data_IF_181384605354
#
_entry.id   IF_181384605354
#
_cell.length_a   1.000
_cell.length_b   1.000
_cell.length_c   1.000
_cell.angle_alpha   90.00
_cell.angle_beta   90.00
_cell.angle_gamma   90.00
#
_symmetry.space_group_name_H-M   'P 1'
#
loop_
_entity.id
_entity.type
_entity.pdbx_description
1 polymer ?
#
# COMPACT_ATOMS: atom_id res chain seq x y z
N UNK A 1 -4.12 27.49 23.76
CA UNK A 1 -3.52 26.00 24.23
C UNK A 1 -1.90 25.62 23.90
N UNK A 2 -0.60 25.70 24.41
CA UNK A 2 0.16 25.45 23.80
C UNK A 2 0.05 23.61 23.39
N UNK A 3 -0.10 23.43 21.92
CA UNK A 3 0.52 22.11 21.09
C UNK A 3 1.68 22.15 21.15
N UNK A 4 1.52 20.89 21.95
CA UNK A 4 2.96 20.73 21.55
C UNK A 4 3.07 19.78 19.61
N UNK A 5 3.99 20.12 18.73
CA UNK A 5 4.47 19.56 17.87
C UNK A 5 4.53 18.19 17.17
N UNK A 6 5.37 17.50 17.83
CA UNK A 6 5.75 16.29 18.28
C UNK A 6 4.35 15.33 18.03
N UNK A 7 3.52 15.34 19.46
CA UNK A 7 2.41 14.83 19.92
C UNK A 7 1.19 15.09 18.44
N UNK A 8 1.15 16.44 18.14
CA UNK A 8 -0.18 16.68 16.79
C UNK A 8 0.46 15.79 15.92
N UNK A 9 1.25 15.49 15.31
CA UNK A 9 1.88 15.01 14.30
C UNK A 9 2.12 13.40 14.26
N UNK A 10 2.33 12.79 15.51
CA UNK A 10 1.74 11.67 15.66
C UNK A 10 0.27 11.39 15.92
N UNK A 11 -0.90 12.50 16.31
CA UNK A 11 -1.89 12.18 16.31
C UNK A 11 -2.74 12.21 14.86
N UNK A 12 -2.15 13.19 14.03
CA UNK A 12 -2.84 13.00 12.04
C UNK A 12 -1.85 12.16 11.77
N UNK A 13 -0.99 11.24 11.96
CA UNK A 13 -0.52 9.99 11.64
C UNK A 13 -1.05 8.94 12.22
N UNK A 14 -1.88 8.81 13.15
CA UNK A 14 -2.98 7.88 13.73
C UNK A 14 -3.88 8.13 13.13
N UNK A 15 -4.58 9.07 13.24
CA UNK A 15 -6.24 9.49 12.08
C UNK A 15 -6.02 9.23 11.00
N UNK A 16 -5.13 9.69 10.43
CA UNK A 16 -5.01 8.52 9.01
C UNK A 16 -4.66 7.16 8.69
N UNK A 17 -3.92 6.23 9.70
CA UNK A 17 -4.38 5.34 9.95
C UNK A 17 -6.15 4.51 10.15
N UNK A 18 -6.50 5.26 11.23
CA UNK A 18 -7.54 4.80 11.70
C UNK A 18 -8.78 4.98 10.46
N UNK A 19 -8.46 5.99 10.10
CA UNK A 19 -9.41 6.45 8.59
C UNK A 19 -9.52 5.11 7.80
N UNK A 20 -8.23 4.23 7.39
CA UNK A 20 -8.71 3.33 6.56
C UNK A 20 -8.38 1.90 7.20
N UNK A 21 -8.25 2.08 8.60
CA UNK A 21 -8.32 0.83 9.49
C UNK A 21 -9.97 -0.10 9.26
N UNK A 22 -9.76 -1.99 9.00
CA UNK A 22 -10.67 -2.00 8.67
C UNK A 22 -12.16 -2.18 9.65
N UNK A 23 -11.56 -1.96 11.34
CA UNK A 23 -12.43 -2.25 12.06
C UNK A 23 -13.25 -0.45 11.82
N UNK A 24 -13.02 0.57 11.53
CA UNK A 24 -13.71 1.66 11.62
C UNK A 24 -14.81 1.57 9.71
N UNK A 25 -14.20 1.06 8.91
CA UNK A 25 -14.82 1.45 7.66
C UNK A 25 -15.05 0.15 6.85
N UNK A 26 -15.09 -0.97 7.36
CA UNK A 26 -15.71 -2.59 6.34
C UNK A 26 -17.20 -2.81 6.87
N UNK A 27 -17.51 -2.66 8.60
CA UNK A 27 -18.95 -3.35 8.74
C UNK A 27 -19.56 -2.44 7.84
N UNK A 28 -19.55 -1.30 7.65
CA UNK A 28 -20.81 0.02 7.40
C UNK A 28 -20.85 -0.75 5.65
N UNK A 29 -20.01 -1.81 5.28
CA UNK A 29 -19.60 -1.60 3.63
C UNK A 29 -20.45 -3.22 3.19
N UNK A 30 -20.76 -4.16 4.57
CA UNK A 30 -21.11 -5.62 4.83
C UNK A 30 -22.56 -5.67 3.96
N UNK A 31 -22.88 -6.60 3.47
CA UNK A 31 -24.32 -6.68 2.85
C UNK A 31 -25.38 -7.01 4.55
N UNK A 32 -26.48 -5.92 3.84
CA UNK A 32 -27.44 -6.09 4.99
C UNK A 32 -27.75 -7.57 5.93
N UNK A 33 -28.37 -8.49 5.02
CA UNK A 33 -28.38 -9.70 5.45
C UNK A 33 -26.89 -10.92 5.20
N UNK A 34 -26.97 -10.90 6.80
CA UNK A 34 -25.41 -11.92 7.29
C UNK A 34 -25.67 -13.03 7.83
N UNK A 35 -27.19 -13.69 7.13
CA UNK A 35 -27.46 -14.43 7.79
C UNK A 35 -27.26 -16.03 6.72
N UNK A 36 -27.35 -16.86 6.93
CA UNK A 36 -26.07 -18.19 6.13
C UNK A 36 -25.18 -18.49 6.08
N UNK A 37 -24.08 -19.29 5.46
CA UNK A 37 -23.04 -19.80 4.98
C UNK A 37 -22.33 -18.20 4.21
N UNK A 38 -21.17 -18.10 4.87
CA UNK A 38 -20.13 -17.17 3.90
C UNK A 38 -18.83 -17.92 3.95
N UNK A 39 -18.24 -17.92 2.72
CA UNK A 39 -17.07 -18.17 2.34
C UNK A 39 -16.07 -17.05 2.65
N UNK A 40 -15.17 -17.14 3.36
CA UNK A 40 -14.27 -15.22 3.40
C UNK A 40 -13.13 -16.03 2.66
N UNK A 41 -12.86 -15.37 1.59
CA UNK A 41 -10.89 -15.37 1.16
C UNK A 41 -10.81 -13.95 1.37
N UNK A 42 -9.48 -13.78 1.09
CA UNK A 42 -8.41 -12.45 1.16
C UNK A 42 -7.19 -12.81 1.04
N UNK A 43 -6.78 -11.79 0.20
CA UNK A 43 -4.97 -11.37 0.33
C UNK A 43 -4.57 -9.68 0.64
N UNK A 44 -3.61 -9.56 1.45
CA UNK A 44 -3.28 -8.16 1.96
C UNK A 44 -2.44 -7.98 3.08
N UNK A 45 -1.71 -6.81 3.05
CA UNK A 45 -1.61 -6.39 4.49
C UNK A 45 -2.35 -6.46 5.58
N UNK A 46 -3.74 -5.45 5.05
CA UNK A 46 -4.68 -5.56 5.73
C UNK A 46 -5.85 -7.07 5.75
N UNK A 47 -5.48 -7.82 5.68
CA UNK A 47 -6.61 -9.16 5.06
C UNK A 47 -7.18 -9.77 6.29
N UNK A 48 -6.03 -9.73 7.14
CA UNK A 48 -6.00 -10.31 8.58
C UNK A 48 -7.20 -9.46 9.37
N UNK A 49 -6.80 -8.44 9.35
CA UNK A 49 -7.87 -7.39 10.25
C UNK A 49 -9.11 -7.30 9.49
N UNK A 50 -9.03 -7.14 8.46
CA UNK A 50 -10.79 -6.83 7.44
C UNK A 50 -11.17 -8.47 8.35
N UNK A 51 -10.77 -10.11 8.13
CA UNK A 51 -11.17 -11.13 8.39
C UNK A 51 -11.87 -11.29 9.75
N UNK A 52 -11.36 -10.56 10.40
CA UNK A 52 -11.54 -10.61 11.91
C UNK A 52 -12.70 -9.92 12.08
N UNK A 53 -12.95 -8.85 11.52
CA UNK A 53 -14.31 -7.36 11.37
C UNK A 53 -15.38 -8.73 10.76
N UNK A 54 -15.42 -9.16 9.74
CA UNK A 54 -16.60 -10.15 9.31
C UNK A 54 -16.68 -11.42 10.31
N UNK A 55 -15.54 -12.11 10.17
CA UNK A 55 -16.16 -12.77 11.71
C UNK A 55 -16.51 -12.00 12.77
N UNK A 56 -16.76 -11.18 13.36
CA UNK A 56 -17.12 -10.67 13.99
C UNK A 56 -18.84 -9.91 13.52
N UNK A 57 -18.86 -9.80 12.46
CA UNK A 57 -20.00 -9.00 11.99
C UNK A 57 -21.37 -10.21 11.66
N UNK A 58 -20.42 -11.05 11.25
CA UNK A 58 -21.71 -11.80 10.58
C UNK A 58 -21.99 -13.33 11.46
N UNK A 59 -23.43 -13.46 11.42
CA UNK A 59 -24.46 -13.42 11.94
C UNK A 59 -24.45 -15.25 11.77
N UNK A 60 -24.20 -15.75 10.56
CA UNK A 60 -24.49 -17.25 10.19
C UNK A 60 -23.24 -17.96 10.59
N UNK A 61 -22.92 -18.80 9.64
CA UNK A 61 -21.66 -19.99 9.76
C UNK A 61 -20.81 -19.40 8.49
N UNK A 62 -19.44 -18.84 9.01
CA UNK A 62 -18.22 -18.61 8.82
C UNK A 62 -17.48 -19.54 8.41
N UNK A 63 -16.85 -19.68 7.40
CA UNK A 63 -15.53 -20.05 7.17
C UNK A 63 -15.02 -19.12 6.53
N UNK A 64 -13.50 -20.25 6.18
CA UNK A 64 -12.23 -19.01 5.13
C UNK A 64 -11.12 -19.43 5.42
N UNK A 65 -10.25 -18.50 4.54
CA UNK A 65 -8.56 -18.52 4.58
C UNK A 65 -7.92 -17.07 4.04
N UNK A 66 -7.42 -16.43 4.79
CA UNK A 66 -6.73 -15.06 4.04
C UNK A 66 -5.44 -15.07 4.43
N UNK A 67 -4.76 -14.82 3.29
CA UNK A 67 -3.01 -14.52 3.33
C UNK A 67 -2.74 -12.98 3.62
N UNK A 68 -2.06 -12.99 4.68
CA UNK A 68 -1.39 -11.44 5.01
C UNK A 68 0.48 -11.53 4.87
N UNK A 69 0.56 -10.56 5.08
CA UNK A 69 2.28 -10.70 5.04
C UNK A 69 2.73 -10.71 6.66
N UNK A 70 4.23 -11.96 6.92
CA UNK A 70 4.69 -11.74 8.26
C UNK A 70 4.44 -11.15 9.43
N UNK A 71 4.10 -11.11 10.27
CA UNK A 71 3.96 -10.34 11.58
C UNK A 71 2.99 -9.60 11.31
N UNK A 72 2.09 -9.83 10.06
CA UNK A 72 0.61 -9.16 10.38
C UNK A 72 -0.99 -9.12 10.55
N UNK A 73 -0.26 -11.26 11.13
CA UNK A 73 -1.30 -11.84 11.62
C UNK A 73 -2.46 -10.96 12.66
N UNK A 74 -3.78 -11.57 12.50
CA UNK A 74 -4.97 -11.39 13.39
C UNK A 74 -5.67 -12.04 14.29
N UNK A 75 -6.50 -12.47 15.47
CA UNK A 75 -6.70 -13.39 15.80
C UNK A 75 -7.90 -13.71 15.49
N UNK A 76 -7.94 -14.65 14.34
CA UNK A 76 -9.47 -14.66 13.89
C UNK A 76 -9.66 -16.13 14.43
N UNK A 77 -11.04 -16.74 14.84
CA UNK A 77 -11.48 -18.08 15.19
C UNK A 77 -11.68 -19.03 14.40
N UNK A 78 -12.61 -18.70 13.14
CA UNK A 78 -12.89 -19.13 12.17
C UNK A 78 -12.51 -19.16 11.28
N UNK A 79 -11.93 -18.18 10.53
CA UNK A 79 -10.93 -17.74 9.29
C UNK A 79 -9.27 -18.09 9.76
N UNK A 80 -9.23 -19.27 8.54
CA UNK A 80 -7.85 -19.38 8.89
C UNK A 80 -6.64 -18.25 8.20
N UNK A 81 -5.78 -17.67 8.40
CA UNK A 81 -4.98 -16.92 8.53
C UNK A 81 -3.58 -17.45 8.21
N UNK A 82 -3.16 -17.40 7.48
CA UNK A 82 -1.63 -17.88 6.85
C UNK A 82 -0.85 -16.28 6.44
N UNK A 83 0.16 -16.22 6.84
CA UNK A 83 1.23 -15.28 6.78
C UNK A 83 2.53 -15.90 5.14
N UNK A 84 2.74 -15.20 4.54
CA UNK A 84 3.91 -15.04 3.33
C UNK A 84 4.61 -13.92 2.78
N UNK A 85 5.16 -14.32 2.02
CA UNK A 85 6.37 -13.08 1.90
C UNK A 85 5.51 -11.61 0.64
N UNK A 86 6.33 -10.73 1.08
CA UNK A 86 6.06 -9.54 0.29
C UNK A 86 7.51 -8.74 0.42
N UNK A 87 7.88 -8.61 -0.76
CA UNK A 87 6.89 -8.16 -2.34
C UNK A 87 7.31 -8.78 -2.82
N UNK A 88 7.96 -9.85 -3.06
CA UNK A 88 8.82 -11.46 -3.87
C UNK A 88 7.72 -12.56 -3.26
N UNK A 89 6.72 -13.44 -4.25
CA UNK A 89 5.81 -14.17 -3.38
C UNK A 89 6.88 -15.81 -3.39
N UNK A 90 6.42 -16.27 -2.39
CA UNK A 90 6.98 -17.57 -1.98
C UNK A 90 5.81 -18.75 -1.67
N UNK A 91 6.66 -20.13 -1.33
CA UNK A 91 5.77 -20.95 -1.56
C UNK A 91 4.70 -21.34 -0.31
N UNK A 92 4.60 -20.27 0.78
CA UNK A 92 3.22 -19.89 1.45
C UNK A 92 2.41 -19.15 0.67
N UNK A 93 2.74 -18.26 0.11
CA UNK A 93 1.58 -17.57 -0.66
C UNK A 93 1.29 -18.57 -1.72
N UNK A 94 1.86 -19.15 -2.75
CA UNK A 94 1.34 -19.99 -3.41
C UNK A 94 0.32 -21.29 -2.75
N UNK A 95 0.89 -21.95 -2.03
CA UNK A 95 -0.15 -23.05 -0.99
C UNK A 95 -1.47 -22.39 -0.69
N UNK A 96 -1.72 -21.14 -0.44
CA UNK A 96 -2.80 -20.32 0.06
C UNK A 96 -3.61 -19.72 -0.91
N UNK A 97 -2.70 -19.77 -1.85
CA UNK A 97 -3.74 -19.44 -3.35
C UNK A 97 -4.44 -21.06 -4.19
N UNK A 98 -3.74 -22.02 -4.24
CA UNK A 98 -3.89 -23.22 -4.34
C UNK A 98 -5.49 -23.75 -3.60
N UNK A 99 -5.35 -23.48 -2.53
CA UNK A 99 -5.98 -23.72 -1.31
C UNK A 99 -7.28 -22.96 -1.43
N UNK A 100 -7.68 -21.28 -2.06
CA UNK A 100 -8.17 -20.98 -2.49
C UNK A 100 -9.02 -20.85 -3.37
N UNK A 101 -8.85 -21.40 -4.38
CA UNK A 101 -9.25 -21.81 -5.62
C UNK A 101 -10.30 -22.50 -5.33
N UNK A 102 -9.36 -24.01 -4.84
CA UNK A 102 -9.96 -24.65 -3.86
C UNK A 102 -11.38 -24.92 -3.45
N UNK A 103 -11.06 -23.84 -2.83
CA UNK A 103 -12.50 -23.62 -1.68
C UNK A 103 -13.47 -22.92 -2.45
N UNK A 104 -13.07 -22.46 -3.53
CA UNK A 104 -14.10 -21.47 -4.56
C UNK A 104 -14.12 -22.20 -5.67
N UNK A 105 -13.68 -23.12 -5.44
CA UNK A 105 -14.51 -24.10 -6.69
C UNK A 105 -15.47 -25.08 -6.50
N UNK A 106 -16.68 -25.06 -7.27
CA UNK A 106 -17.93 -25.81 -7.15
C UNK A 106 -19.05 -25.38 -6.30
N UNK A 107 -19.18 -24.05 -6.58
CA UNK A 107 -20.17 -22.94 -5.42
C UNK A 107 -21.45 -23.33 -6.11
N UNK A 108 -22.63 -22.83 -5.76
CA UNK A 108 -23.95 -22.72 -6.05
C UNK A 108 -24.00 -21.48 -6.25
N UNK A 109 -25.35 -21.13 -6.58
CA UNK A 109 -25.96 -19.81 -6.45
C UNK A 109 -26.54 -19.47 -4.97
N UNK A 110 -26.44 -20.08 -4.27
CA UNK A 110 -27.03 -20.61 -2.94
C UNK A 110 -25.62 -19.43 -1.95
N UNK A 111 -24.33 -19.95 -2.37
CA UNK A 111 -23.14 -19.58 -1.92
C UNK A 111 -23.08 -18.13 -1.56
N UNK A 112 -22.60 -17.58 -1.00
CA UNK A 112 -21.74 -16.40 -1.03
C UNK A 112 -20.32 -16.34 -0.60
N UNK A 113 -19.68 -15.72 -1.64
CA UNK A 113 -18.12 -15.29 -0.96
C UNK A 113 -17.79 -14.05 -0.99
N UNK A 114 -17.17 -13.90 0.51
CA UNK A 114 -16.37 -12.31 0.59
C UNK A 114 -15.16 -12.23 -0.17
N UNK A 115 -14.90 -11.56 -0.68
CA UNK A 115 -12.83 -11.37 -1.17
C UNK A 115 -12.60 -9.94 -0.61
N UNK A 116 -11.56 -10.17 0.46
CA UNK A 116 -10.98 -9.34 0.97
C UNK A 116 -9.75 -9.06 0.84
N UNK A 117 -9.65 -7.84 0.21
CA UNK A 117 -8.92 -7.06 -0.28
C UNK A 117 -7.60 -6.03 0.07
N UNK A 118 -6.59 -5.96 -0.11
CA UNK A 118 -5.83 -4.73 0.31
C UNK A 118 -4.11 -4.85 -0.24
N UNK A 119 -3.09 -3.68 -0.43
CA UNK A 119 -1.96 -3.53 -0.76
C UNK A 119 -1.40 -5.06 -0.27
N UNK A 120 -0.81 -5.31 -1.56
CA UNK A 120 0.41 -6.56 -1.45
C UNK A 120 0.11 -8.04 -1.73
N UNK A 121 -1.48 -7.68 -2.00
CA UNK A 121 -2.72 -9.12 -2.84
C UNK A 121 -1.48 -9.32 -3.85
N UNK A 122 -1.24 -8.79 -5.30
CA UNK A 122 -0.45 -9.67 -6.11
C UNK A 122 0.57 -10.64 -5.67
N UNK A 123 1.50 -10.12 -4.64
CA UNK A 123 2.27 -11.44 -4.03
C UNK A 123 2.12 -12.21 -3.30
N UNK A 124 1.22 -11.92 -2.58
CA UNK A 124 0.67 -12.95 -1.41
C UNK A 124 -0.45 -13.79 -1.50
N UNK A 125 -1.40 -13.68 -2.90
CA UNK A 125 -1.73 -14.25 -3.41
C UNK A 125 -1.68 -14.67 -4.87
N UNK A 126 -0.52 -15.59 -5.13
CA UNK A 126 0.18 -16.09 -6.63
C UNK A 126 -0.17 -17.33 -6.65
N UNK A 127 -0.98 -17.57 -7.76
CA UNK A 127 -0.66 -19.18 -8.63
C UNK A 127 -0.20 -18.57 -9.92
N UNK A 128 0.34 -19.33 -10.54
CA UNK A 128 1.03 -19.32 -11.65
C UNK A 128 -0.54 -20.10 -12.33
N UNK A 129 -0.14 -20.06 -13.92
CA UNK A 129 -1.47 -20.59 -14.86
C UNK A 129 -0.76 -21.80 -14.76
N UNK A 130 -1.30 -22.87 -15.46
CA UNK A 130 -1.32 -24.56 -15.76
C UNK A 130 0.31 -24.49 -16.66
N UNK A 131 1.28 -25.18 -16.19
CA UNK A 131 2.40 -24.96 -16.86
C UNK A 131 3.47 -24.27 -16.53
N UNK A 132 2.58 -23.27 -15.73
CA UNK A 132 3.82 -22.24 -15.22
C UNK A 132 4.21 -22.38 -13.88
N UNK A 133 6.05 -22.28 -13.38
CA UNK A 133 6.04 -22.53 -12.36
C UNK A 133 6.56 -20.74 -11.36
N UNK A 134 6.08 -21.22 -10.17
CA UNK A 134 6.01 -19.59 -9.42
C UNK A 134 7.79 -18.91 -9.95
N UNK A 135 8.97 -19.25 -10.00
CA UNK A 135 10.13 -18.77 -10.23
C UNK A 135 9.76 -18.69 -11.83
N UNK A 136 9.52 -18.55 -13.24
CA UNK A 136 9.10 -18.47 -13.64
C UNK A 136 8.21 -17.10 -13.58
N UNK A 137 7.49 -16.76 -13.07
CA UNK A 137 6.47 -15.50 -12.86
C UNK A 137 7.02 -14.54 -12.05
N UNK A 138 8.47 -15.03 -11.23
CA UNK A 138 9.54 -14.40 -10.27
C UNK A 138 10.55 -13.58 -11.42
N UNK A 139 10.93 -14.65 -12.21
CA UNK A 139 11.60 -14.08 -13.09
C UNK A 139 11.67 -13.24 -14.18
N UNK A 140 10.35 -13.30 -14.49
CA UNK A 140 9.84 -12.56 -15.26
C UNK A 140 9.13 -11.43 -14.83
N UNK A 141 8.82 -11.21 -13.97
CA UNK A 141 8.35 -9.68 -12.93
C UNK A 141 9.56 -9.15 -12.65
N UNK A 142 10.88 -9.45 -12.32
CA UNK A 142 11.79 -8.80 -11.95
C UNK A 142 12.66 -8.17 -13.69
N UNK A 143 12.58 -9.38 -14.24
CA UNK A 143 12.82 -8.72 -16.13
C UNK A 143 12.16 -7.73 -16.30
N UNK A 144 10.81 -7.56 -16.34
CA UNK A 144 9.88 -6.42 -16.78
C UNK A 144 10.29 -5.29 -15.79
N UNK A 145 10.59 -5.60 -14.47
CA UNK A 145 11.10 -4.21 -13.44
C UNK A 145 12.37 -3.83 -14.14
N UNK A 146 13.59 -4.21 -14.32
CA UNK A 146 14.81 -3.88 -14.92
C UNK A 146 14.61 -2.96 -16.08
N UNK A 147 13.22 -3.37 -16.64
CA UNK A 147 13.68 -3.21 -18.24
C UNK A 147 12.68 -1.66 -18.22
N UNK A 148 12.68 -1.25 -17.49
CA UNK A 148 11.37 -0.28 -17.30
C UNK A 148 10.03 -0.21 -17.37
N UNK A 149 9.58 -1.51 -17.35
CA UNK A 149 8.34 -1.34 -17.86
C UNK A 149 7.08 -1.02 -16.94
N UNK A 150 5.95 -0.38 -17.77
CA UNK A 150 5.26 0.56 -17.05
C UNK A 150 4.64 -0.60 -15.64
N UNK A 151 3.64 0.11 -14.88
CA UNK A 151 2.83 -0.81 -13.93
C UNK A 151 1.65 -1.32 -14.55
N UNK A 152 0.95 -0.51 -15.50
CA UNK A 152 -0.29 -1.27 -16.99
C UNK A 152 0.13 -2.71 -17.74
N UNK A 153 1.51 -2.19 -18.14
CA UNK A 153 1.81 -3.40 -18.92
C UNK A 153 2.92 -4.53 -18.01
N UNK A 154 3.05 -4.21 -17.06
CA UNK A 154 3.56 -5.71 -15.57
C UNK A 154 2.47 -6.10 -15.42
N UNK A 155 1.05 -5.12 -15.20
CA UNK A 155 0.02 -6.06 -14.77
C UNK A 155 -1.06 -6.84 -16.32
N UNK A 156 -0.26 -5.76 -17.36
CA UNK A 156 -0.74 -7.22 -17.99
C UNK A 156 -0.42 -8.49 -18.46
N UNK A 157 1.03 -8.40 -18.38
CA UNK A 157 1.88 -9.75 -18.44
C UNK A 157 1.43 -10.51 -16.97
N UNK A 158 1.46 -10.02 -16.21
CA UNK A 158 0.81 -10.52 -14.63
C UNK A 158 -0.41 -11.15 -14.77
N UNK A 159 -1.58 -10.67 -15.58
CA UNK A 159 -2.68 -11.15 -15.13
C UNK A 159 -2.85 -12.05 -16.13
N UNK A 160 -1.98 -12.77 -17.09
CA UNK A 160 -2.25 -13.78 -18.24
C UNK A 160 -1.51 -14.41 -17.64
N UNK A 161 -0.21 -14.61 -17.20
CA UNK A 161 0.29 -15.47 -16.09
C UNK A 161 -0.01 -16.21 -15.09
N UNK A 162 -1.67 -15.89 -14.39
CA UNK A 162 -1.77 -16.36 -13.39
C UNK A 162 -3.52 -16.84 -13.83
N UNK A 163 -3.62 -18.22 -12.78
CA UNK A 163 -4.60 -18.88 -12.79
C UNK A 163 -6.00 -17.98 -11.94
N UNK A 164 -5.48 -16.70 -11.63
CA UNK A 164 -6.84 -16.15 -10.77
C UNK A 164 -6.28 -14.49 -11.04
N UNK A 165 -6.03 -14.26 -11.26
CA UNK A 165 -5.79 -12.53 -11.20
C UNK A 165 -6.86 -12.82 -12.86
N UNK A 166 -6.81 -11.00 -13.03
CA UNK A 166 -7.64 -10.84 -14.23
C UNK A 166 -9.56 -11.41 -14.24
N UNK A 167 -9.93 -11.31 -13.30
CA UNK A 167 -11.47 -11.74 -13.21
C UNK A 167 -11.53 -13.38 -13.35
N UNK A 168 -10.36 -13.84 -13.04
CA UNK A 168 -10.14 -15.34 -13.19
C UNK A 168 -10.68 -16.47 -11.76
N UNK A 169 -10.61 -15.31 -10.79
CA UNK A 169 -10.80 -15.81 -9.45
C UNK A 169 -12.54 -15.41 -9.17
N UNK A 170 -12.83 -14.39 -10.04
CA UNK A 170 -14.22 -14.44 -9.88
C UNK A 170 -15.30 -15.15 -10.52
N UNK A 171 -14.53 -15.15 -11.68
CA UNK A 171 -15.01 -16.95 -12.73
C UNK A 171 -15.40 -18.17 -12.04
N UNK A 172 -14.25 -18.62 -11.06
CA UNK A 172 -14.11 -19.80 -10.69
C UNK A 172 -15.33 -19.91 -8.79
N UNK A 173 -15.66 -18.74 -8.73
CA UNK A 173 -16.89 -18.89 -7.52
C UNK A 173 -18.15 -18.48 -8.87
N UNK A 174 -18.22 -18.64 -9.96
CA UNK A 174 -19.67 -18.66 -10.27
C UNK A 174 -19.83 -20.14 -10.28
N UNK A 175 -22.08 -19.77 -10.06
CA UNK A 175 -22.53 -18.96 -9.77
C UNK A 175 -22.68 -18.34 -8.65
N UNK A 176 -22.04 -18.57 -7.51
CA UNK A 176 -21.85 -17.80 -6.26
C UNK A 176 -22.22 -16.38 -6.26
N UNK A 177 -22.61 -15.32 -5.40
CA UNK A 177 -21.96 -14.19 -5.42
C UNK A 177 -20.97 -13.70 -4.44
N UNK A 178 -20.51 -12.91 -5.59
CA UNK A 178 -19.31 -12.14 -4.86
C UNK A 178 -19.05 -10.82 -4.42
N UNK A 179 -18.97 -10.78 -3.15
CA UNK A 179 -18.51 -9.14 -2.24
C UNK A 179 -16.84 -8.88 -2.85
N UNK A 180 -16.79 -8.59 -3.22
CA UNK A 180 -15.05 -7.58 -2.87
C UNK A 180 -14.53 -6.31 -1.95
N UNK A 181 -14.49 -6.58 -1.15
CA UNK A 181 -13.77 -5.24 -0.44
C UNK A 181 -13.03 -5.15 -0.45
N UNK A 182 -12.52 -3.49 -1.06
CA UNK A 182 -10.78 -3.46 -1.24
C UNK A 182 -10.51 -2.02 -0.38
N UNK A 183 -9.18 -1.94 -0.17
CA UNK A 183 -8.47 -1.08 0.29
C UNK A 183 -7.63 -0.68 -0.54
N UNK A 184 -7.72 0.34 -1.19
CA UNK A 184 -6.75 0.73 -2.24
C UNK A 184 -5.11 1.15 -1.28
N UNK A 185 -4.07 0.96 -2.23
CA UNK A 185 -2.82 1.31 -1.83
C UNK A 185 -2.11 1.37 -3.51
N UNK A 186 -2.98 1.83 -4.55
CA UNK A 186 -2.13 1.69 -5.86
C UNK A 186 -2.93 3.57 -6.43
N UNK A 187 -2.40 4.20 -7.43
CA UNK A 187 -2.61 5.34 -7.94
C UNK A 187 -3.51 4.89 -8.67
N UNK A 188 -4.69 5.86 -8.53
CA UNK A 188 -5.93 6.08 -9.24
C UNK A 188 -6.70 4.77 -8.79
N UNK A 189 -6.80 4.42 -7.81
CA UNK A 189 -7.60 3.44 -7.20
C UNK A 189 -8.35 2.62 -8.58
N UNK A 190 -7.51 2.27 -9.29
CA UNK A 190 -8.37 1.43 -10.00
C UNK A 190 -8.77 -0.07 -9.53
N UNK A 191 -9.93 -0.61 -9.71
CA UNK A 191 -9.70 -2.50 -9.25
C UNK A 191 -9.63 -3.26 -10.23
N UNK A 192 -8.79 -2.68 -11.64
CA UNK A 192 -8.33 -4.05 -11.98
C UNK A 192 -6.37 -4.31 -11.75
N UNK A 193 -6.34 -2.64 -10.92
CA UNK A 193 -5.11 -3.15 -10.64
C UNK A 193 -4.72 -3.40 -9.15
N UNK A 194 -5.65 -3.35 -8.29
CA UNK A 194 -5.35 -3.74 -7.02
C UNK A 194 -5.34 -5.27 -7.05
N UNK A 195 -4.30 -5.82 -6.12
CA UNK A 195 -3.66 -6.92 -6.62
C UNK A 195 -4.05 -7.70 -7.89
N UNK A 196 -4.10 -6.82 -9.39
CA UNK A 196 -4.40 -7.47 -10.67
C UNK A 196 -5.30 -8.06 -10.82
N UNK A 197 -6.68 -7.23 -10.19
CA UNK A 197 -7.94 -7.71 -10.30
C UNK A 197 -8.11 -9.13 -10.36
N UNK A 198 -8.59 -9.69 -9.36
CA UNK A 198 -8.65 -11.12 -8.93
C UNK A 198 -10.56 -11.80 -9.60
N UNK A 199 -11.05 -10.64 -9.10
CA UNK A 199 -12.30 -10.68 -9.32
C UNK A 199 -13.37 -9.68 -10.23
N UNK A 200 -12.73 -9.13 -10.87
CA UNK A 200 -12.75 -7.91 -11.58
C UNK A 200 -12.38 -8.38 -13.11
N UNK A 201 -13.09 -7.85 -13.68
CA UNK A 201 -12.79 -7.63 -16.03
C UNK A 201 -11.44 -6.96 -16.07
N UNK A 202 -11.16 -7.76 -16.84
CA UNK A 202 -9.58 -7.45 -17.70
C UNK A 202 -9.72 -7.19 -19.23
N UNK A 203 -9.58 -6.12 -19.52
CA UNK A 203 -9.90 -5.32 -20.89
C UNK A 203 -8.49 -6.02 -21.62
N UNK A 204 -7.26 -6.22 -20.82
CA UNK A 204 -6.02 -6.51 -22.28
C UNK A 204 -6.29 -8.09 -22.49
N UNK A 205 -5.30 -8.24 -22.96
CA UNK A 205 -5.25 -9.70 -23.91
C UNK A 205 -3.82 -10.26 -24.11
N UNK A 206 -3.57 -11.82 -23.92
CA UNK A 206 -2.26 -12.63 -24.47
C UNK A 206 -1.66 -11.81 -25.11
N UNK A 207 -2.17 -11.73 -26.23
CA UNK A 207 -1.27 -11.32 -27.58
C UNK A 207 -0.53 -9.72 -26.87
N UNK A 208 -1.66 -8.51 -26.33
CA UNK A 208 -0.69 -7.70 -26.22
C UNK A 208 0.54 -7.91 -24.73
N UNK A 209 0.13 -9.04 -23.78
CA UNK A 209 1.12 -9.88 -22.61
C UNK A 209 2.54 -10.04 -23.71
N UNK A 210 1.88 -10.71 -24.93
CA UNK A 210 3.20 -11.19 -25.66
C UNK A 210 3.87 -10.19 -26.38
N UNK A 211 3.33 -9.09 -26.42
CA UNK A 211 4.01 -7.96 -27.33
C UNK A 211 4.71 -7.02 -26.56
N UNK A 212 4.27 -7.41 -25.08
CA UNK A 212 5.16 -6.65 -24.00
C UNK A 212 6.89 -7.16 -23.91
N UNK A 213 6.57 -8.68 -23.33
CA UNK A 213 7.40 -9.62 -23.49
C UNK A 213 8.61 -9.10 -24.48
N UNK A 214 8.27 -9.12 -25.79
CA UNK A 214 8.87 -9.35 -26.90
C UNK A 214 9.19 -7.61 -27.03
N UNK A 215 8.80 -6.72 -27.29
CA UNK A 215 9.00 -5.39 -26.83
C UNK A 215 10.15 -4.96 -25.89
N UNK A 216 10.68 -5.69 -24.67
CA UNK A 216 11.31 -5.73 -23.74
C UNK A 216 12.63 -6.91 -23.80
N UNK A 217 12.54 -7.37 -25.00
CA UNK A 217 13.68 -8.18 -25.12
C UNK A 217 13.55 -9.35 -24.22
N UNK A 218 12.34 -10.03 -23.37
CA UNK A 218 11.87 -10.42 -22.26
C UNK A 218 12.15 -12.13 -22.71
N UNK A 219 13.19 -12.90 -22.80
CA UNK A 219 13.13 -14.08 -22.83
C UNK A 219 12.43 -14.85 -21.81
N UNK A 220 11.64 -15.88 -22.69
CA UNK A 220 10.48 -17.15 -21.56
C UNK A 220 10.53 -18.02 -21.94
N UNK A 221 10.48 -19.63 -20.97
CA UNK A 221 10.39 -20.52 -21.18
C UNK A 221 8.94 -21.12 -22.74
N UNK A 222 9.51 -22.44 -22.49
CA UNK A 222 8.38 -22.50 -23.70
C UNK A 222 7.25 -22.78 -23.27
N UNK A 223 7.29 -23.13 -22.11
CA UNK A 223 5.80 -23.22 -21.34
C UNK A 223 4.74 -22.23 -21.41
N UNK A 224 5.92 -20.99 -20.75
CA UNK A 224 4.74 -19.56 -20.93
C UNK A 224 4.46 -18.94 -22.33
N UNK A 225 5.05 -19.07 -23.59
CA UNK A 225 4.73 -18.97 -24.72
C UNK A 225 3.84 -19.30 -24.92
N UNK A 226 4.09 -21.12 -25.26
CA UNK A 226 2.45 -21.86 -25.16
C UNK A 226 1.49 -21.82 -24.76
N UNK A 227 1.83 -21.20 -23.15
CA UNK A 227 0.59 -20.72 -22.34
C UNK A 227 -0.30 -19.28 -23.19
N UNK A 228 0.82 -18.70 -23.26
CA UNK A 228 0.12 -16.78 -23.55
C UNK A 228 -0.60 -17.06 -25.15
N UNK A 229 0.19 -18.61 -26.20
CA UNK A 229 -0.96 -18.79 -27.43
C UNK A 229 -2.07 -19.42 -27.43
N UNK A 230 -2.21 -19.98 -26.72
CA UNK A 230 -3.31 -20.53 -26.25
C UNK A 230 -4.56 -19.28 -25.65
N UNK A 231 -6.07 -20.10 -26.44
CA UNK A 231 -7.05 -18.97 -26.27
C UNK A 231 -7.41 -19.34 -24.60
N UNK A 232 -6.94 -20.15 -23.88
CA UNK A 232 -7.25 -20.59 -22.37
C UNK A 232 -6.32 -19.59 -21.57
N UNK A 233 -5.62 -18.80 -22.31
CA UNK A 233 -4.58 -17.96 -21.50
C UNK A 233 -5.29 -16.22 -21.25
N UNK A 234 -6.64 -15.96 -21.78
CA UNK A 234 -7.14 -15.04 -21.82
C UNK A 234 -8.14 -14.84 -20.38
N UNK A 235 -7.83 -13.72 -19.73
CA UNK A 235 -8.59 -13.02 -18.94
C UNK A 235 -9.86 -12.81 -19.12
N UNK A 236 -10.56 -12.51 -18.04
CA UNK A 236 -12.27 -12.75 -17.85
C UNK A 236 -12.14 -11.24 -18.38
N UNK A 237 -13.00 -11.11 -19.40
CA UNK A 237 -13.33 -9.94 -20.49
C UNK A 237 -14.76 -9.00 -19.55
N UNK A 238 -14.32 -7.97 -19.96
CA UNK A 238 -15.92 -7.14 -20.01
C UNK A 238 -17.01 -7.61 -20.36
N UNK A 239 -18.37 -7.76 -19.79
CA UNK A 239 -19.66 -8.01 -20.09
C UNK A 239 -20.01 -9.83 -20.06
N UNK A 240 -18.38 -10.21 -19.28
CA UNK A 240 -18.74 -12.18 -19.61
C UNK A 240 -19.86 -12.11 -18.16
N UNK A 241 -20.69 -13.64 -18.68
CA UNK A 241 -21.68 -13.75 -17.31
C UNK A 241 -20.99 -14.48 -16.37
N UNK A 242 -20.34 -15.01 -16.28
CA UNK A 242 -19.79 -15.31 -14.96
C UNK A 242 -19.12 -14.48 -13.84
N UNK A 243 -19.05 -13.18 -14.06
CA UNK A 243 -19.30 -11.81 -13.19
C UNK A 243 -20.36 -11.12 -13.35
N UNK A 244 -21.29 -11.57 -13.93
CA UNK A 244 -22.63 -10.72 -13.36
C UNK A 244 -23.22 -10.91 -11.84
N UNK A 245 -22.65 -11.21 -11.30
CA UNK A 245 -23.16 -11.95 -9.67
C UNK A 245 -21.41 -10.90 -9.25
N UNK A 246 -20.32 -10.55 -9.40
CA UNK A 246 -19.28 -9.85 -8.87
C UNK A 246 -19.31 -9.15 -8.49
N UNK A 247 -19.34 -8.27 -7.43
CA UNK A 247 -19.74 -6.87 -6.90
C UNK A 247 -18.30 -6.54 -6.14
N UNK A 248 -18.18 -5.49 -6.70
CA UNK A 248 -16.92 -4.54 -6.07
C UNK A 248 -16.93 -3.57 -5.76
N UNK A 249 -16.23 -2.87 -4.40
CA UNK A 249 -16.43 -1.64 -3.42
C UNK A 249 -15.02 -1.57 -2.96
N UNK A 250 -15.07 -0.15 -3.03
CA UNK A 250 -13.54 0.27 -2.40
C UNK A 250 -14.37 0.84 -1.03
N UNK A 251 -13.61 0.14 -0.16
CA UNK A 251 -13.56 0.92 1.25
C UNK A 251 -12.86 1.92 2.01
N UNK A 252 -11.69 2.11 1.44
CA UNK A 252 -11.11 2.76 1.89
C UNK A 252 -10.08 3.32 0.86
N UNK A 253 -9.28 4.44 0.69
CA UNK A 253 -8.39 5.16 -0.50
C UNK A 253 -7.51 6.53 0.25
N UNK A 254 -6.54 6.20 -0.02
CA UNK A 254 -5.70 7.25 0.42
C UNK A 254 -5.99 8.81 0.49
N UNK A 255 -6.78 9.06 -0.18
CA UNK A 255 -7.10 10.79 -0.55
C UNK A 255 -8.19 11.19 1.04
N UNK A 256 -8.82 10.00 1.63
CA UNK A 256 -9.84 9.72 2.82
C UNK A 256 -8.95 10.10 4.01
N UNK A 257 -7.61 9.44 4.27
CA UNK A 257 -6.82 9.03 5.36
C UNK A 257 -6.15 10.87 5.13
N UNK A 258 -5.82 11.49 4.16
CA UNK A 258 -5.51 12.70 4.25
C UNK A 258 -6.26 13.58 4.57
N UNK A 259 -7.71 13.75 4.06
CA UNK A 259 -9.00 14.61 4.47
C UNK A 259 -8.94 14.64 5.89
N UNK A 260 -9.15 12.89 6.45
CA UNK A 260 -9.23 12.69 8.27
C UNK A 260 -8.25 13.46 8.52
N UNK A 261 -6.80 13.59 8.49
CA UNK A 261 -6.38 14.22 8.76
C UNK A 261 -5.81 15.63 8.85
N UNK A 262 -6.18 15.99 8.02
CA UNK A 262 -6.92 17.99 7.42
C UNK A 262 -7.63 18.24 8.50
N UNK A 263 -9.08 17.50 8.66
CA UNK A 263 -9.74 17.74 9.75
C UNK A 263 -9.11 17.83 10.90
N UNK A 264 -8.60 16.55 11.40
CA UNK A 264 -7.89 17.25 12.84
C UNK A 264 -7.18 18.11 13.19
N UNK A 265 -6.49 18.25 11.92
CA UNK A 265 -5.74 19.94 12.04
C UNK A 265 -6.40 21.02 11.95
N UNK A 266 -7.24 21.17 11.21
CA UNK A 266 -8.35 22.36 11.39
C UNK A 266 -8.62 22.13 13.03
N UNK A 267 -9.23 21.08 13.72
CA UNK A 267 -9.74 20.95 14.85
C UNK A 267 -8.74 21.64 16.02
N UNK A 268 -7.12 21.23 15.70
CA UNK A 268 -6.01 21.91 16.27
C UNK A 268 -5.92 23.27 15.71
N UNK A 269 -6.53 23.77 15.22
CA UNK A 269 -5.94 25.40 14.97
C UNK A 269 -5.05 25.19 14.00
N UNK A 270 -4.63 24.35 13.12
CA UNK A 270 -3.89 24.50 11.91
C UNK A 270 -4.60 24.68 10.59
N UNK A 271 -4.07 25.45 9.27
CA UNK A 271 -4.77 25.02 8.23
C UNK A 271 -3.93 24.32 7.43
N UNK A 272 -4.81 22.91 6.86
CA UNK A 272 -4.04 22.01 6.06
C UNK A 272 -3.61 22.73 4.34
N UNK A 273 -2.83 22.09 3.93
CA UNK A 273 -2.63 22.18 2.61
C UNK A 273 -2.12 20.79 2.12
N UNK A 274 -3.26 20.09 1.41
CA UNK A 274 -2.73 18.99 0.81
C UNK A 274 -2.29 18.84 -0.69
N UNK A 275 -1.33 18.24 -0.53
CA UNK A 275 -0.37 18.36 -2.04
C UNK A 275 -0.68 17.02 -3.43
N UNK A 276 -1.83 16.57 -2.54
CA UNK A 276 -2.01 14.90 -3.26
C UNK A 276 -1.33 13.87 -2.49
N UNK A 277 -1.65 12.81 -3.85
CA UNK A 277 -0.85 11.12 -3.58
C UNK A 277 0.15 11.42 -4.79
N UNK A 278 1.68 11.27 -4.36
CA UNK A 278 2.53 11.47 -4.70
C UNK A 278 3.66 10.76 -4.91
N UNK A 279 4.09 10.32 -6.36
CA UNK A 279 4.72 9.24 -6.57
C UNK A 279 6.00 10.13 -6.84
N UNK A 280 7.72 9.08 -6.75
CA UNK A 280 8.62 9.71 -7.73
C UNK A 280 9.87 9.22 -6.48
N UNK A 281 11.07 9.79 -6.71
CA UNK A 281 12.16 9.58 -5.96
C UNK A 281 12.26 10.44 -4.64
N UNK A 282 12.61 9.70 -3.48
CA UNK A 282 11.82 9.96 -2.14
C UNK A 282 12.76 11.24 -1.78
N UNK A 283 13.82 11.28 -2.38
CA UNK A 283 15.18 12.77 -1.76
C UNK A 283 13.94 13.76 -2.27
N UNK A 284 14.13 13.51 -3.92
CA UNK A 284 13.58 14.50 -4.55
C UNK A 284 12.22 15.49 -3.52
N UNK A 285 10.91 14.74 -4.13
CA UNK A 285 10.21 14.86 -3.71
C UNK A 285 9.95 15.66 -2.14
N UNK A 286 10.92 15.08 -1.06
CA UNK A 286 11.39 16.38 -0.35
C UNK A 286 12.14 16.90 -0.31
N UNK A 287 13.01 17.98 -1.59
CA UNK A 287 13.72 18.67 -1.60
C UNK A 287 12.63 19.26 -2.13
N UNK A 288 11.08 19.00 -2.99
CA UNK A 288 10.36 20.49 -3.22
C UNK A 288 9.51 20.86 -2.42
N UNK A 289 8.85 19.39 -1.16
CA UNK A 289 8.56 20.14 -0.21
C UNK A 289 9.38 21.18 1.14
N UNK A 290 10.68 20.91 1.13
CA UNK A 290 11.46 22.06 1.63
C UNK A 290 11.06 23.48 1.31
N UNK A 291 11.10 23.19 -0.13
CA UNK A 291 10.85 24.57 -1.06
C UNK A 291 9.75 25.18 -0.58
N UNK A 292 8.89 24.46 -0.44
CA UNK A 292 7.04 25.20 -0.17
C UNK A 292 7.35 25.52 1.54
N UNK A 293 7.67 24.45 2.65
CA UNK A 293 8.27 25.01 3.20
C UNK A 293 8.80 26.27 3.82
N UNK A 294 9.85 26.15 3.02
CA UNK A 294 10.66 27.88 3.04
C UNK A 294 10.10 29.32 2.60
N UNK A 295 9.05 28.64 1.43
CA UNK A 295 7.88 29.59 1.06
C UNK A 295 7.20 29.98 2.16
N UNK A 296 6.49 29.36 2.73
CA UNK A 296 5.33 29.57 3.71
C UNK A 296 6.21 30.48 4.78
N UNK A 297 7.41 29.29 5.26
CA UNK A 297 8.14 30.11 6.87
C UNK A 297 8.07 32.11 6.01
N UNK A 298 8.61 31.71 4.99
CA UNK A 298 9.41 33.33 4.47
C UNK A 298 8.58 34.26 4.33
N UNK A 299 7.68 34.07 3.65
CA UNK A 299 6.54 34.76 2.83
C UNK A 299 5.19 34.37 2.98
N UNK A 300 4.83 33.47 3.41
CA UNK A 300 3.56 32.99 4.26
C UNK A 300 2.57 32.77 2.44
N UNK A 301 3.43 31.94 2.08
CA UNK A 301 2.72 31.56 0.93
C UNK A 301 3.06 30.31 0.52
N UNK A 302 2.16 29.22 -0.20
CA UNK A 302 0.57 29.20 -0.77
C UNK A 302 -0.27 29.39 0.57
N UNK A 303 0.26 29.35 1.68
CA UNK A 303 -0.61 29.35 2.75
C UNK A 303 0.19 29.76 3.88
N UNK A 304 -0.78 30.95 4.76
CA UNK A 304 0.03 31.30 6.33
C UNK A 304 0.28 30.68 7.18
N UNK A 305 1.26 30.24 8.01
CA UNK A 305 1.66 29.81 9.34
C UNK A 305 0.47 30.68 10.51
N UNK A 306 -0.04 29.39 11.55
CA UNK A 306 0.08 28.27 11.01
C UNK A 306 -0.40 27.05 10.89
N UNK A 307 0.45 26.59 10.13
CA UNK A 307 -0.56 25.43 8.96
C UNK A 307 0.41 24.18 9.01
N UNK A 308 -0.50 23.37 8.33
CA UNK A 308 0.42 21.88 7.95
C UNK A 308 0.15 21.15 6.26
N UNK A 309 1.31 21.30 5.66
CA UNK A 309 1.40 20.34 4.51
C UNK A 309 1.24 19.25 4.75
N UNK A 310 0.14 18.28 3.62
CA UNK A 310 -0.44 16.94 3.81
C UNK A 310 0.23 16.71 2.78
N UNK A 311 0.85 15.73 2.13
CA UNK A 311 0.52 14.53 1.28
C UNK A 311 0.71 13.05 1.82
N UNK A 312 0.75 12.38 0.82
CA UNK A 312 0.33 10.41 0.82
C UNK A 312 1.11 9.99 -0.53
N UNK A 313 1.13 8.87 -0.96
CA UNK A 313 1.55 8.00 -2.35
C UNK A 313 2.24 7.08 -1.97
N UNK A 314 3.43 7.21 -2.65
CA UNK A 314 4.08 5.86 -3.15
C UNK A 314 5.44 6.03 -3.71
N UNK A 315 6.14 6.72 -2.77
CA UNK A 315 7.75 7.59 -3.09
C UNK A 315 8.62 5.70 -3.20
N UNK A 316 9.66 6.13 -4.11
CA UNK A 316 10.78 4.87 -4.28
C UNK A 316 11.92 5.48 -3.72
N UNK A 317 13.00 4.54 -3.43
CA UNK A 317 14.21 4.44 -3.20
C UNK A 317 15.70 3.95 -4.51
N UNK A 318 16.08 4.90 -4.71
CA UNK A 318 17.38 4.23 -6.19
C UNK A 318 18.25 3.95 -4.38
N UNK A 319 18.14 2.57 -4.10
CA UNK A 319 19.81 1.88 -3.17
C UNK A 319 21.21 2.08 -4.32
N UNK A 320 21.70 3.07 -3.57
CA UNK A 320 23.40 3.77 -3.52
C UNK A 320 24.15 2.86 -2.54
N UNK A 321 23.63 2.79 -1.46
CA UNK A 321 24.93 2.83 -0.41
C UNK A 321 23.99 1.09 0.47
N UNK A 322 24.75 0.94 1.65
CA UNK A 322 24.61 0.00 2.31
C UNK A 322 24.13 0.36 3.88
N UNK A 323 23.22 1.62 3.97
CA UNK A 323 22.49 2.08 5.02
C UNK A 323 21.03 0.95 5.15
N UNK A 324 20.56 1.17 6.22
CA UNK A 324 19.11 0.70 6.63
C UNK A 324 18.18 1.84 6.27
N UNK A 325 16.55 1.86 6.24
CA UNK A 325 15.70 2.39 6.21
C UNK A 325 15.11 2.53 5.24
N UNK A 326 13.52 2.74 4.84
CA UNK A 326 12.95 3.09 3.82
C UNK A 326 12.25 4.66 3.49
N UNK A 327 11.51 4.66 2.46
CA UNK A 327 11.06 5.93 2.03
C UNK A 327 11.08 7.20 2.70
N UNK A 328 10.10 6.98 3.67
CA UNK A 328 9.67 7.50 4.36
C UNK A 328 10.89 8.06 5.49
N UNK A 329 11.79 7.64 5.95
CA UNK A 329 12.97 7.57 6.54
C UNK A 329 13.96 8.30 5.54
N UNK A 330 14.22 8.23 3.87
CA UNK A 330 15.03 8.91 3.02
C UNK A 330 14.47 10.05 2.79
N UNK A 331 13.14 10.23 2.86
CA UNK A 331 12.44 11.79 2.44
C UNK A 331 12.48 12.37 3.62
N UNK A 332 12.43 12.31 4.75
CA UNK A 332 12.74 13.21 6.19
C UNK A 332 14.05 13.71 6.19
N UNK A 333 14.97 12.53 5.98
CA UNK A 333 16.33 12.69 6.12
C UNK A 333 16.88 13.88 4.90
N UNK A 334 16.46 13.69 3.78
CA UNK A 334 16.58 14.41 2.44
C UNK A 334 15.73 15.77 2.89
N UNK A 335 14.76 16.09 3.38
CA UNK A 335 13.76 17.23 3.94
C UNK A 335 14.82 17.87 5.29
N UNK A 336 15.47 17.15 5.82
CA UNK A 336 16.31 17.47 7.05
C UNK A 336 17.55 18.52 6.71
N UNK A 337 18.26 17.64 5.40
CA UNK A 337 19.30 18.27 4.63
C UNK A 337 19.14 19.61 4.07
N UNK A 338 17.85 19.44 3.11
CA UNK A 338 17.19 20.65 2.57
C UNK A 338 17.15 22.13 3.49
N UNK A 339 16.08 21.75 4.39
CA UNK A 339 15.82 23.08 5.42
C UNK A 339 17.06 23.63 7.01
N UNK A 340 18.10 22.76 6.71
CA UNK A 340 18.79 23.00 7.70
C UNK A 340 18.60 23.48 9.10
N UNK A 341 17.68 22.72 9.76
CA UNK A 341 17.22 23.18 10.88
C UNK A 341 16.18 24.58 11.01
N UNK A 342 15.47 25.27 10.09
CA UNK A 342 14.74 25.86 9.36
C UNK A 342 13.78 26.04 11.06
N UNK A 343 13.84 27.24 11.53
CA UNK A 343 13.16 26.99 12.96
C UNK A 343 11.14 27.43 12.81
N UNK A 344 10.77 27.03 13.60
CA UNK A 344 9.12 26.14 13.30
C UNK A 344 8.87 25.38 12.75
N UNK A 345 9.35 24.20 12.13
CA UNK A 345 9.22 23.42 11.05
C UNK A 345 9.33 22.50 12.09
N UNK A 346 8.53 21.21 11.59
CA UNK A 346 8.33 19.88 12.13
C UNK A 346 7.87 18.88 11.16
N UNK A 347 8.32 17.87 10.83
CA UNK A 347 7.63 16.65 10.18
C UNK A 347 7.68 15.72 10.55
N UNK A 348 6.75 14.79 9.50
CA UNK A 348 6.31 13.04 9.99
C UNK A 348 6.93 12.57 9.05
N UNK A 349 7.04 11.53 8.75
CA UNK A 349 6.54 10.99 7.29
C UNK A 349 6.45 9.41 7.84
N UNK A 350 5.81 8.49 7.37
CA UNK A 350 5.28 7.03 7.90
C UNK A 350 4.65 6.19 6.71
N UNK A 351 4.87 4.57 7.00
CA UNK A 351 4.21 3.94 5.83
C UNK A 351 3.17 3.27 6.92
N UNK A 352 1.56 3.97 6.51
CA UNK A 352 0.45 3.38 7.31
C UNK A 352 0.38 1.98 7.24
N UNK A 353 1.11 0.97 6.84
CA UNK A 353 1.20 -0.17 7.31
C UNK A 353 2.31 -0.75 8.15
N UNK A 354 2.68 0.19 8.80
CA UNK A 354 3.96 0.23 10.22
C UNK A 354 5.39 -0.04 9.71
N UNK A 355 5.76 -0.86 8.15
CA UNK A 355 6.89 -0.80 8.04
C UNK A 355 7.42 0.18 6.65
N UNK A 356 8.57 0.97 7.22
CA UNK A 356 9.03 1.74 6.00
C UNK A 356 10.55 1.03 6.15
N UNK A 357 10.82 0.21 4.89
CA UNK A 357 11.51 0.28 4.15
C UNK A 357 12.50 -1.80 4.99
N UNK A 358 13.51 -1.76 5.34
CA UNK A 358 14.31 -3.08 5.72
C UNK A 358 13.91 -3.01 7.25
N UNK A 359 13.75 -1.83 8.28
CA UNK A 359 13.70 -2.14 9.31
C UNK A 359 11.89 -2.71 10.18
N UNK A 360 11.99 -2.32 11.46
CA UNK A 360 10.81 -2.54 12.37
C UNK A 360 9.70 -1.58 12.43
N UNK A 361 10.45 0.06 11.62
CA UNK A 361 9.59 2.00 12.25
C UNK A 361 9.21 1.49 11.00
N UNK A 362 8.16 2.07 11.43
CA UNK A 362 6.65 2.80 10.17
C UNK A 362 7.28 4.27 10.04
N UNK A 363 8.30 5.15 10.11
CA UNK A 363 8.72 6.22 9.36
C UNK A 363 9.66 6.94 10.71
N UNK A 364 9.69 8.47 10.61
CA UNK A 364 10.78 8.89 11.81
C UNK A 364 9.79 10.18 11.85
N UNK A 365 10.20 10.95 13.00
CA UNK A 365 9.89 12.42 13.11
C UNK A 365 11.12 13.43 13.10
N UNK A 366 11.03 14.70 12.52
CA UNK A 366 12.14 15.38 12.20
C UNK A 366 11.57 17.12 12.96
N UNK A 367 12.61 17.42 13.59
CA UNK A 367 12.43 18.89 14.61
C UNK A 367 13.08 19.64 14.20
N UNK A 368 13.06 21.09 14.39
CA UNK A 368 14.13 21.79 13.95
C UNK A 368 15.70 22.39 14.51
N UNK A 369 15.76 21.41 15.86
CA UNK A 369 16.63 20.51 16.11
C UNK A 369 18.16 19.64 15.82
N UNK A 370 16.82 19.06 14.94
CA UNK A 370 16.85 17.36 14.63
C UNK A 370 18.42 18.01 13.74
N UNK A 371 18.68 18.57 12.75
CA UNK A 371 20.03 18.71 11.87
C UNK A 371 21.35 19.02 12.99
N UNK A 372 21.15 20.19 14.09
CA UNK A 372 22.02 20.22 14.59
C UNK A 372 22.38 19.14 15.85
N UNK A 373 21.05 18.01 16.52
CA UNK A 373 22.22 17.36 17.13
C UNK A 373 22.40 16.32 16.46
N UNK A 374 21.99 15.84 15.04
CA UNK A 374 23.21 14.84 14.21
C UNK A 374 24.45 15.39 14.30
N UNK A 375 24.67 16.37 13.53
CA UNK A 375 25.78 16.96 13.76
C UNK A 375 26.80 16.96 14.80
N UNK A 376 26.44 17.63 15.96
CA UNK A 376 26.93 17.03 17.45
C UNK A 376 26.91 15.37 17.94
N UNK A 377 26.79 14.38 16.91
CA UNK A 377 26.88 12.79 16.95
C UNK A 377 27.42 12.48 15.71
N UNK A 378 27.84 13.45 15.30
CA UNK A 378 29.42 13.47 14.21
C UNK A 378 28.28 13.06 12.98
N UNK A 379 27.14 12.73 12.93
CA UNK A 379 26.34 12.39 11.74
C UNK A 379 26.16 13.68 10.88
N UNK A 380 26.39 13.54 9.16
CA UNK A 380 26.22 14.06 7.95
C UNK A 380 24.82 13.90 7.28
N UNK A 381 23.81 14.51 7.77
CA UNK A 381 22.23 14.23 6.88
C UNK A 381 22.92 13.84 5.35
N UNK A 382 23.80 14.60 4.49
CA UNK A 382 24.41 14.24 2.85
C UNK A 382 25.02 13.14 3.02
N UNK A 383 25.89 12.77 4.09
CA UNK A 383 26.77 11.35 3.88
C UNK A 383 25.63 9.99 4.26
N UNK A 384 25.03 10.63 4.92
CA UNK A 384 23.67 9.55 5.27
C UNK A 384 22.94 9.26 4.35
N UNK A 385 22.70 10.38 3.48
CA UNK A 385 21.36 9.96 2.37
C UNK A 385 21.69 9.45 1.42
N UNK A 386 23.58 10.03 0.90
CA UNK A 386 24.18 8.97 -0.41
C UNK A 386 24.38 7.50 0.48
N UNK A 387 24.47 6.99 1.61
CA UNK A 387 24.38 6.09 2.18
C UNK A 387 22.95 5.17 1.92
N UNK A 388 22.39 5.84 2.12
CA UNK A 388 20.60 4.87 2.21
C UNK A 388 20.09 5.10 3.54
N UNK A 389 21.22 5.61 4.73
CA UNK A 389 20.96 5.20 5.74
C UNK A 389 20.05 5.96 7.05
N UNK A 390 19.02 6.54 6.23
CA UNK A 390 17.62 7.14 6.95
C UNK A 390 17.17 6.65 8.02
N UNK A 391 17.10 5.00 8.64
CA UNK A 391 16.79 4.43 9.82
C UNK A 391 17.93 4.73 10.73
N UNK A 392 19.62 4.70 10.60
CA UNK A 392 20.54 4.85 11.22
C UNK A 392 20.68 6.53 11.99
N UNK A 393 20.11 6.87 11.22
CA UNK A 393 20.13 8.75 11.25
C UNK A 393 19.05 9.07 11.92
N UNK A 394 17.93 8.41 12.08
CA UNK A 394 17.08 8.67 12.91
C UNK A 394 17.07 7.71 14.56
N UNK A 395 18.01 6.91 14.03
CA UNK A 395 18.01 6.13 15.33
C UNK A 395 18.74 7.01 16.37
N UNK A 396 19.59 7.02 16.15
CA UNK A 396 20.48 7.96 16.69
C UNK A 396 19.56 9.17 17.34
N UNK A 397 19.06 10.05 16.94
CA UNK A 397 18.04 10.95 17.36
C UNK A 397 17.09 11.04 18.00
N UNK A 398 17.18 9.35 18.39
CA UNK A 398 15.51 8.81 19.26
C UNK A 398 14.61 9.24 18.55
N UNK A 399 14.65 9.24 17.24
CA UNK A 399 13.33 10.09 16.64
C UNK A 399 12.67 8.85 15.73
N UNK A 400 12.81 7.81 16.07
CA UNK A 400 11.76 6.83 14.91
C UNK A 400 10.66 6.51 15.30
N UNK A 401 9.38 6.57 14.47
CA UNK A 401 8.08 6.16 14.61
C UNK A 401 8.07 4.44 14.41
N UNK A 402 7.83 4.03 15.64
CA UNK A 402 7.35 2.32 16.01
C UNK A 402 5.57 2.35 16.22
N UNK A 403 5.33 1.29 15.51
CA UNK A 403 3.79 1.46 15.41
C UNK A 403 3.22 -0.13 15.91
N UNK A 404 4.24 -1.05 15.65
CA UNK A 404 4.01 -2.49 15.03
C UNK A 404 3.46 -2.70 13.99
N UNK A 405 3.00 -3.79 13.19
CA UNK A 405 1.74 -3.44 12.07
C UNK A 405 0.47 -2.92 12.43
N UNK A 406 0.14 -1.74 11.76
CA UNK A 406 -1.13 -1.63 11.84
C UNK A 406 -1.75 -1.38 10.95
N UNK A 407 -1.86 -3.09 10.36
CA UNK A 407 -3.20 -3.76 9.48
C UNK A 407 -3.79 -3.23 8.69
N UNK A 408 -3.44 -1.89 8.42
CA UNK A 408 -3.92 -1.53 7.04
C UNK A 408 -2.88 -1.12 6.23
N UNK A 409 -3.02 -0.33 5.08
CA UNK A 409 -2.41 -0.01 3.96
C UNK A 409 -3.08 0.91 3.03
N UNK A 410 -2.86 1.80 3.12
CA UNK A 410 -3.21 3.03 2.47
C UNK A 410 -1.86 3.80 1.53
N UNK A 411 -0.53 3.52 1.36
CA UNK A 411 0.46 3.86 1.40
C UNK A 411 1.16 4.92 2.43
N UNK A 412 1.75 5.96 1.99
CA UNK A 412 2.84 7.04 3.17
C UNK A 412 1.61 8.11 3.32
N UNK A 413 1.62 8.37 4.46
CA UNK A 413 1.27 9.49 4.73
C UNK A 413 2.85 10.36 5.68
N UNK A 414 2.63 12.16 4.97
CA UNK A 414 3.66 12.88 5.59
C UNK A 414 2.99 14.23 5.68
N UNK A 415 3.51 14.69 6.60
CA UNK A 415 3.16 16.27 7.43
C UNK A 415 4.15 16.40 8.19
N UNK A 416 4.32 17.91 7.37
CA UNK A 416 4.89 18.92 8.04
C UNK A 416 3.98 20.12 8.29
N UNK A 417 4.63 20.01 9.90
CA UNK A 417 4.09 21.04 10.52
C UNK A 417 4.89 22.47 10.37
N UNK A 418 4.48 23.62 10.46
CA UNK A 418 4.68 24.93 10.44
C UNK A 418 4.36 25.66 11.23
N UNK A 419 4.67 25.86 12.57
CA UNK A 419 4.58 26.85 13.59
C UNK A 419 4.76 28.85 12.84
N UNK A 420 3.64 29.67 13.68
CA UNK A 420 3.97 30.89 13.84
C UNK A 420 5.28 31.43 13.92
N UNK A 421 6.23 31.57 13.36
CA UNK A 421 7.54 32.39 13.30
C UNK A 421 7.27 33.35 14.28
N UNK A 422 8.09 34.02 15.39
CA UNK A 422 8.26 35.28 16.08
C UNK A 422 9.40 35.76 14.81
N UNK A 423 8.49 37.12 14.10
CA UNK A 423 8.78 37.48 13.44
C UNK A 423 10.83 38.37 13.49
N UNK A 424 11.50 37.42 13.01
CA UNK A 424 12.88 38.36 13.12
C UNK A 424 12.38 39.54 11.97
N UNK A 425 12.38 40.78 13.07
CA UNK A 425 12.46 42.02 12.79
C UNK A 425 14.15 41.88 11.64
N UNK A 426 13.68 42.28 10.60
CA UNK A 426 15.20 42.10 9.74
C UNK A 426 16.01 43.43 9.82
#
# INVERSE_FOLDING_TARGET
MSVDPQQLLRELFATAIDAAHPQQVLEAHLPTDRSGRVIVIGAGKAAAAMARVVERCWQGEVSGLVVTRYGHGAPCEKIEVVEAAHPVPDAAGLAVAKRVLELVSNLTEEDRVIFLLSGGGSALLALPAAGITLADKQSINKALLKSGATIGEMNCVRKHLSAIKGGRLGKACWPATVYTYAISDVPGDLATVIASGPTVADPSTSTEALAILKRYGIEVPASVRNWLQSPESETVKPGDPSLARSHFQLIARPQQSLEAAAVKARQAGFSPLILGDLEGESREVAKVHAGIARQIVLHGQPLAAPCVILSGGETTVTVRGNGRGGRNAEFLLSLTDSLKGLPGVYALAGDTDGIDGSEDNAGALMTPDSYARAAALGLSASDELDNNNGYGYFEALDALIVTEPTRTNVNDFRAILILESTKHDA
#
